data_IF_480681984038
#
_entry.id   IF_480681984038
#
_cell.length_a   1.000
_cell.length_b   1.000
_cell.length_c   1.000
_cell.angle_alpha   90.00
_cell.angle_beta   90.00
_cell.angle_gamma   90.00
#
_symmetry.space_group_name_H-M   'P 1'
#
loop_
_entity.id
_entity.type
_entity.pdbx_description
1 polymer ?
#
# COMPACT_ATOMS: atom_id res chain seq x y z
N UNK A 1 -8.28 5.71 20.26
CA UNK A 1 -7.56 6.57 18.69
C UNK A 1 -6.37 5.43 18.12
N UNK A 2 -7.10 4.33 16.92
CA UNK A 2 -6.27 3.40 16.38
C UNK A 2 -5.07 4.38 15.51
N UNK A 3 -3.94 3.36 16.20
CA UNK A 3 -2.90 4.44 15.14
C UNK A 3 -2.97 4.18 13.86
N UNK A 4 -3.81 3.25 13.38
CA UNK A 4 -4.04 2.85 11.68
C UNK A 4 -4.80 3.84 11.49
N UNK A 5 -5.74 4.62 11.72
CA UNK A 5 -6.48 5.90 11.18
C UNK A 5 -5.60 6.84 10.94
N UNK A 6 -4.80 6.89 11.70
CA UNK A 6 -3.83 8.14 11.55
C UNK A 6 -2.75 7.86 10.96
N UNK A 7 -2.53 6.69 10.33
CA UNK A 7 -1.51 6.56 9.21
C UNK A 7 -2.05 6.00 8.00
N UNK A 8 -3.20 6.03 8.08
CA UNK A 8 -3.96 6.02 6.96
C UNK A 8 -4.69 7.20 6.24
N UNK A 9 -4.91 8.15 6.87
CA UNK A 9 -5.05 9.63 6.89
C UNK A 9 -3.84 10.66 6.04
N UNK A 10 -2.48 9.92 6.94
CA UNK A 10 -1.56 10.90 6.35
C UNK A 10 -0.92 10.20 5.41
N UNK A 11 -0.71 8.89 4.90
CA UNK A 11 -0.50 8.17 3.70
C UNK A 11 -1.60 8.36 2.70
N UNK A 12 -2.59 9.51 2.82
CA UNK A 12 -3.71 9.42 1.91
C UNK A 12 -4.17 8.36 1.45
N UNK A 13 -4.55 7.20 2.09
CA UNK A 13 -5.06 6.10 1.81
C UNK A 13 -6.90 6.24 1.77
N UNK A 14 -7.44 5.35 0.12
CA UNK A 14 -8.97 6.01 0.14
C UNK A 14 -9.04 4.27 -0.07
N UNK A 15 -10.62 4.39 -0.11
CA UNK A 15 -11.01 3.07 -0.03
C UNK A 15 -10.72 2.69 -1.96
N UNK A 16 -10.14 0.99 -1.48
CA UNK A 16 -10.63 0.29 -0.92
C UNK A 16 -8.93 0.02 -0.22
N UNK A 17 -8.07 0.57 -0.12
CA UNK A 17 -7.16 0.49 0.68
C UNK A 17 -7.10 1.67 2.11
N UNK A 18 -6.45 0.14 2.76
CA UNK A 18 -6.44 0.81 4.41
C UNK A 18 -5.27 0.01 5.08
N UNK A 19 -5.05 0.52 6.67
CA UNK A 19 -4.07 0.87 7.17
C UNK A 19 -4.70 -0.81 7.84
N UNK A 20 -4.25 -1.99 7.39
CA UNK A 20 -4.49 -3.45 8.88
C UNK A 20 -3.59 -3.37 10.07
N UNK A 21 -2.39 -3.06 10.19
CA UNK A 21 -1.27 -2.99 11.57
C UNK A 21 -0.14 -1.89 10.78
N UNK A 22 0.35 -1.16 12.13
CA UNK A 22 1.16 -0.67 12.35
C UNK A 22 1.92 -1.13 13.51
N UNK A 23 3.31 -1.41 13.21
CA UNK A 23 4.33 -1.83 14.35
C UNK A 23 5.64 -0.80 14.55
N UNK A 24 5.62 -0.68 15.65
CA UNK A 24 6.80 0.53 15.53
C UNK A 24 7.87 -0.37 16.60
N UNK A 25 8.87 -0.39 16.12
CA UNK A 25 10.24 -0.51 16.87
C UNK A 25 11.57 0.44 17.47
N UNK A 26 10.93 0.11 18.85
CA UNK A 26 12.13 1.66 19.19
C UNK A 26 13.19 0.97 19.28
N UNK A 27 13.53 -0.02 19.95
CA UNK A 27 15.31 -0.21 19.31
C UNK A 27 16.05 -0.30 18.26
N UNK A 28 14.77 -0.33 17.53
CA UNK A 28 15.54 -0.60 15.55
C UNK A 28 15.19 0.90 15.24
N UNK A 29 14.40 2.07 15.50
CA UNK A 29 14.10 2.92 15.26
C UNK A 29 13.34 2.79 14.15
N UNK A 30 12.25 1.91 13.85
CA UNK A 30 11.49 1.13 12.70
C UNK A 30 10.38 1.44 12.79
N UNK A 31 9.76 2.04 12.14
CA UNK A 31 7.84 2.06 11.51
C UNK A 31 7.66 1.07 10.46
N UNK A 32 6.97 -0.10 10.92
CA UNK A 32 6.87 -0.81 9.75
C UNK A 32 5.10 -1.10 9.54
N UNK A 33 4.65 -0.24 8.49
CA UNK A 33 2.79 -0.24 8.03
C UNK A 33 2.66 -0.94 7.37
N UNK A 34 1.50 -2.00 7.54
CA UNK A 34 1.17 -3.08 6.40
C UNK A 34 0.01 -2.06 6.24
N UNK A 35 -0.39 -2.31 4.60
CA UNK A 35 -1.44 -2.16 3.89
C UNK A 35 -2.36 -2.76 3.52
N UNK A 36 -3.46 -3.34 3.05
CA UNK A 36 -4.06 -4.15 2.89
C UNK A 36 -5.45 -3.73 1.75
N UNK A 37 -6.39 -4.72 1.09
CA UNK A 37 -7.04 -3.73 0.73
C UNK A 37 -8.57 -5.65 0.83
N UNK A 38 -9.89 -5.06 1.15
CA UNK A 38 -10.78 -6.21 0.95
C UNK A 38 -10.12 -7.26 -0.33
N UNK A 39 -10.83 -8.45 0.07
CA UNK A 39 -11.01 -9.77 -1.11
C UNK A 39 -11.71 -9.20 -1.91
N UNK A 40 -11.80 -9.13 -3.39
CA UNK A 40 -13.36 -8.78 -4.12
C UNK A 40 -13.07 -7.24 -4.49
N UNK A 41 -11.96 -6.67 -3.84
CA UNK A 41 -12.05 -4.90 -4.09
C UNK A 41 -11.74 -4.98 -5.66
N UNK A 42 -12.42 -3.70 -6.35
CA UNK A 42 -12.06 -3.69 -7.48
C UNK A 42 -11.02 -2.23 -7.92
N UNK A 43 -10.23 -2.22 -8.40
CA UNK A 43 -9.60 -0.95 -8.91
C UNK A 43 -9.57 -0.26 -10.45
N UNK A 44 -9.23 0.95 -10.24
CA UNK A 44 -9.20 1.72 -11.89
C UNK A 44 -7.91 1.05 -12.77
N UNK A 45 -7.81 0.33 -14.05
CA UNK A 45 -6.97 -0.26 -14.15
C UNK A 45 -6.05 1.53 -14.61
N UNK A 46 -4.89 1.31 -14.02
CA UNK A 46 -3.74 2.54 -14.07
C UNK A 46 -3.69 2.90 -15.80
N UNK A 47 -3.61 2.03 -17.12
CA UNK A 47 -3.31 2.01 -18.32
C UNK A 47 -4.72 2.04 -19.07
N UNK A 48 -5.21 1.78 -18.99
CA UNK A 48 -6.79 1.99 -19.39
C UNK A 48 -7.99 2.87 -19.01
N UNK A 49 -7.71 3.23 -17.73
CA UNK A 49 -8.49 3.66 -16.82
C UNK A 49 -9.81 3.36 -16.55
N UNK A 50 -10.12 1.65 -17.05
CA UNK A 50 -11.12 1.02 -16.71
C UNK A 50 -11.69 0.69 -15.54
N UNK A 51 -12.72 1.08 -14.93
CA UNK A 51 -13.18 0.81 -13.44
C UNK A 51 -13.67 -0.73 -13.37
N UNK A 52 -13.52 -1.26 -12.14
CA UNK A 52 -13.92 -2.49 -12.06
C UNK A 52 -13.06 -3.87 -12.27
N UNK A 53 -12.10 -3.19 -12.76
CA UNK A 53 -10.90 -4.36 -12.74
C UNK A 53 -10.89 -5.56 -11.55
N UNK A 54 -10.85 -6.20 -11.05
CA UNK A 54 -10.54 -7.02 -9.97
C UNK A 54 -9.00 -7.31 -9.92
N UNK A 55 -8.75 -7.32 -8.79
CA UNK A 55 -7.21 -7.78 -8.85
C UNK A 55 -7.22 -9.42 -8.82
N UNK A 56 -6.83 -9.91 -9.90
CA UNK A 56 -6.93 -11.39 -10.58
C UNK A 56 -5.42 -11.95 -9.85
N UNK A 57 -4.13 -11.63 -9.56
CA UNK A 57 -3.15 -11.75 -8.51
C UNK A 57 -2.49 -10.57 -7.97
N UNK A 58 -2.20 -11.05 -6.61
CA UNK A 58 -1.68 -9.92 -5.72
C UNK A 58 -0.21 -10.58 -5.45
N UNK A 59 0.62 -9.69 -5.92
CA UNK A 59 2.14 -9.66 -4.62
C UNK A 59 2.36 -8.65 -3.62
N UNK A 60 3.25 -9.17 -2.81
CA UNK A 60 3.22 -8.34 -1.56
C UNK A 60 4.72 -7.88 -2.18
N UNK A 61 4.59 -6.29 -1.97
CA UNK A 61 5.43 -5.18 -1.76
C UNK A 61 5.68 -4.93 -0.86
N UNK A 62 7.33 -4.23 -0.50
CA UNK A 62 7.59 -3.46 0.61
C UNK A 62 8.74 -2.17 -0.13
N UNK A 63 8.14 -1.53 0.48
CA UNK A 63 8.87 0.08 0.14
C UNK A 63 9.22 0.57 1.09
N UNK A 64 10.34 1.26 1.19
CA UNK A 64 11.33 2.41 2.19
C UNK A 64 10.30 3.87 2.04
N UNK A 65 9.47 4.55 2.84
CA UNK A 65 9.14 5.46 2.81
C UNK A 65 10.12 6.50 3.27
N UNK A 66 9.95 7.95 2.99
CA UNK A 66 10.59 8.94 4.31
C UNK A 66 10.22 8.57 5.50
N UNK A 67 11.33 9.01 6.54
CA UNK A 67 11.35 8.71 7.63
C UNK A 67 10.22 9.12 8.45
N UNK A 68 9.14 8.66 8.95
CA UNK A 68 8.52 9.62 9.75
C UNK A 68 8.93 9.48 11.39
N UNK A 69 8.75 10.87 11.71
CA UNK A 69 9.32 10.85 13.65
C UNK A 69 11.03 10.56 13.92
N UNK A 70 11.59 10.65 12.95
CA UNK A 70 13.02 10.64 12.91
C UNK A 70 13.45 8.42 13.09
N UNK A 71 11.86 8.16 12.54
CA UNK A 71 12.29 6.57 12.52
C UNK A 71 12.67 6.18 10.81
N UNK A 72 13.03 5.19 11.00
CA UNK A 72 13.09 4.49 9.11
C UNK A 72 11.66 3.87 8.90
N UNK A 73 11.09 4.44 8.39
CA UNK A 73 9.26 4.00 7.46
C UNK A 73 9.58 2.55 6.55
N UNK A 74 8.85 1.42 7.06
CA UNK A 74 8.46 0.54 5.51
C UNK A 74 6.91 0.47 5.46
N UNK A 75 6.56 0.43 4.33
CA UNK A 75 5.31 0.24 3.70
C UNK A 75 5.24 -1.11 3.22
N UNK A 76 4.61 -1.86 3.51
CA UNK A 76 4.06 -3.43 3.08
C UNK A 76 2.91 -3.75 2.46
N UNK A 77 2.49 -3.52 1.30
CA UNK A 77 0.98 -4.01 0.88
C UNK A 77 0.98 -5.12 -0.09
N UNK A 78 -0.61 -5.50 0.13
CA UNK A 78 -0.21 -6.60 -1.39
C UNK A 78 -0.49 -5.62 -2.64
N UNK A 79 0.37 -5.52 -3.69
CA UNK A 79 -0.71 -4.68 -4.67
C UNK A 79 -1.08 -5.75 -5.87
N UNK A 80 -1.98 -5.09 -6.15
CA UNK A 80 -3.04 -6.31 -7.65
C UNK A 80 -1.71 -5.85 -8.69
N UNK A 81 -1.68 -7.00 -9.18
CA UNK A 81 -1.06 -7.13 -10.43
C UNK A 81 -1.84 -7.31 -11.12
N UNK A 82 -1.96 -6.42 -12.50
CA UNK A 82 -2.92 -6.48 -13.72
C UNK A 82 -2.11 -7.72 -14.93
N UNK A 83 -2.63 -8.12 -15.43
CA UNK A 83 -1.86 -8.95 -16.47
C UNK A 83 -1.56 -7.81 -17.71
N UNK A 84 -2.51 -7.03 -17.60
CA UNK A 84 -1.82 -5.80 -19.04
C UNK A 84 -0.57 -5.39 -18.83
N UNK A 85 0.34 -5.96 -19.33
CA UNK A 85 1.58 -5.61 -19.71
C UNK A 85 2.95 -4.89 -18.98
N UNK A 86 4.00 -5.72 -19.25
CA UNK A 86 5.20 -5.05 -19.10
C UNK A 86 5.13 -4.33 -20.24
N UNK A 87 4.97 -2.81 -20.03
CA UNK A 87 5.16 -2.04 -20.29
C UNK A 87 5.01 -0.44 -20.18
N UNK A 88 5.74 0.30 -18.95
CA UNK A 88 5.54 1.22 -18.30
C UNK A 88 6.90 1.67 -18.06
N UNK A 89 7.76 2.77 -19.11
CA UNK A 89 8.93 3.42 -18.98
C UNK A 89 9.26 3.80 -18.16
N UNK A 90 10.60 3.33 -18.21
CA UNK A 90 12.09 3.62 -18.56
C UNK A 90 11.67 5.16 -19.35
N UNK A 91 11.10 6.43 -18.62
CA UNK A 91 11.95 7.80 -18.93
C UNK A 91 12.39 8.54 -18.11
#
# INVERSE_FOLDING_TARGET
MRDTELFQLALGLTSPWHVESCKFDLDKHRLDVKIDFPRGSVFACPSCGKEGCGAYDTEQHEWRHLNFFQHEAYLTARVPLWIVGIVASRR
#
